data_IF_404523428991
#
_entry.id   IF_404523428991
#
_cell.length_a   1.000
_cell.length_b   1.000
_cell.length_c   1.000
_cell.angle_alpha   90.00
_cell.angle_beta   90.00
_cell.angle_gamma   90.00
#
_symmetry.space_group_name_H-M   'P 1'
#
loop_
_entity.id
_entity.type
_entity.pdbx_description
1 polymer ?
#
# COMPACT_ATOMS: atom_id res chain seq x y z
N UNK A 1 -1.69 7.36 -40.41
CA UNK A 1 -2.48 7.42 -39.50
C UNK A 1 -2.68 5.71 -38.65
N UNK A 2 -2.10 4.81 -39.84
CA UNK A 2 -1.83 3.14 -39.05
C UNK A 2 -0.76 3.14 -38.50
N UNK A 3 0.55 3.70 -38.09
CA UNK A 3 1.54 3.73 -37.57
C UNK A 3 1.36 4.51 -35.69
N UNK A 4 0.14 5.56 -35.60
CA UNK A 4 -0.39 6.02 -34.21
C UNK A 4 -0.93 5.25 -33.82
N UNK A 5 -1.45 4.08 -34.60
CA UNK A 5 -2.68 3.23 -34.11
C UNK A 5 -2.23 1.98 -33.20
N UNK A 6 -0.66 1.66 -34.11
CA UNK A 6 -0.06 0.24 -33.65
C UNK A 6 0.25 1.06 -32.40
N UNK A 7 1.07 2.08 -32.09
CA UNK A 7 1.63 2.51 -31.00
C UNK A 7 0.84 2.38 -29.88
N UNK A 8 -0.23 3.70 -30.25
CA UNK A 8 -1.23 3.42 -29.04
C UNK A 8 -1.78 1.53 -28.43
N UNK A 9 -2.32 1.02 -29.48
CA UNK A 9 -2.34 -0.09 -29.15
C UNK A 9 -1.35 -0.82 -28.13
N UNK A 10 -0.11 -1.12 -28.68
CA UNK A 10 1.13 -1.38 -27.74
C UNK A 10 1.32 -0.70 -26.64
N UNK A 11 1.24 0.54 -26.45
CA UNK A 11 1.07 1.38 -24.96
C UNK A 11 -0.05 0.87 -23.78
N UNK A 12 -1.46 0.70 -24.49
CA UNK A 12 -2.59 -0.11 -23.83
C UNK A 12 -2.64 -1.49 -23.32
N UNK A 13 -1.87 -1.93 -24.15
CA UNK A 13 -1.54 -3.62 -23.84
C UNK A 13 -0.21 -3.64 -23.01
N UNK A 14 0.62 -3.21 -23.02
CA UNK A 14 1.97 -3.09 -22.33
C UNK A 14 1.51 -2.33 -20.80
N UNK A 15 0.81 -1.69 -20.56
CA UNK A 15 0.51 -0.79 -19.08
C UNK A 15 -0.88 -1.28 -18.96
N UNK A 16 -1.86 -2.25 -19.53
CA UNK A 16 -3.19 -2.72 -18.72
C UNK A 16 -2.96 -3.47 -17.67
N UNK A 17 -1.89 -3.38 -16.74
CA UNK A 17 -2.04 -3.72 -15.46
C UNK A 17 -2.60 -2.22 -14.50
N UNK A 18 -1.35 -2.03 -14.77
CA UNK A 18 -1.33 -0.32 -14.18
C UNK A 18 -2.52 0.50 -14.07
N UNK A 19 -2.92 0.72 -15.82
CA UNK A 19 -4.35 0.75 -16.04
C UNK A 19 -5.37 0.58 -15.51
N UNK A 20 -5.80 -0.56 -15.40
CA UNK A 20 -6.87 -1.12 -14.96
C UNK A 20 -6.88 -0.94 -13.50
N UNK A 21 -5.84 -1.51 -12.31
CA UNK A 21 -5.66 -1.18 -10.93
C UNK A 21 -6.06 0.19 -10.38
N UNK A 22 -5.49 1.18 -11.45
CA UNK A 22 -5.90 2.39 -11.22
C UNK A 22 -7.25 3.11 -12.02
N UNK A 23 -7.69 3.03 -12.80
CA UNK A 23 -8.99 3.37 -12.58
C UNK A 23 -9.35 2.47 -12.28
N UNK A 24 -9.40 1.34 -11.81
CA UNK A 24 -10.65 0.74 -10.30
C UNK A 24 -10.39 1.65 -8.86
N UNK A 25 -8.99 1.93 -8.82
CA UNK A 25 -8.80 2.54 -7.52
C UNK A 25 -9.51 3.73 -7.81
N UNK A 26 -9.75 4.75 -8.72
CA UNK A 26 -10.28 5.83 -8.76
C UNK A 26 -11.91 5.48 -8.92
N UNK A 27 -12.39 4.56 -9.03
CA UNK A 27 -13.83 4.47 -9.06
C UNK A 27 -13.92 4.03 -7.52
N UNK A 28 -13.64 3.04 -7.35
CA UNK A 28 -13.65 2.96 -5.64
C UNK A 28 -13.82 4.08 -4.93
N UNK A 29 -13.00 4.65 -5.25
CA UNK A 29 -12.41 5.68 -4.62
C UNK A 29 -13.66 7.08 -4.55
N UNK A 30 -14.15 7.42 -6.04
CA UNK A 30 -15.40 7.85 -6.27
C UNK A 30 -16.64 7.20 -5.71
N UNK A 31 -16.62 6.26 -5.76
CA UNK A 31 -18.08 5.28 -4.81
C UNK A 31 -17.69 5.35 -3.32
N UNK A 32 -16.75 5.18 -2.68
CA UNK A 32 -16.28 5.38 -1.34
C UNK A 32 -17.13 7.36 -1.08
N UNK A 33 -16.51 8.06 -1.57
CA UNK A 33 -16.58 9.76 -1.37
C UNK A 33 -18.36 10.00 -1.55
N UNK A 34 -18.89 9.16 -2.60
CA UNK A 34 -20.73 9.15 -2.44
C UNK A 34 -21.01 8.52 -1.51
N UNK A 35 -20.89 7.44 -1.02
CA UNK A 35 -20.99 6.37 -0.11
C UNK A 35 -20.91 7.12 1.37
N UNK A 36 -20.32 7.28 1.39
CA UNK A 36 -20.15 7.94 2.57
C UNK A 36 -20.23 9.48 3.16
N UNK A 37 -20.25 10.22 2.28
CA UNK A 37 -21.20 11.78 2.12
C UNK A 37 -22.80 11.30 2.76
N UNK A 38 -23.16 10.60 1.73
CA UNK A 38 -24.29 10.02 2.15
C UNK A 38 -24.66 9.50 3.62
N UNK A 39 -24.25 8.57 4.37
CA UNK A 39 -23.33 8.09 5.95
C UNK A 39 -22.94 9.40 6.59
N UNK A 40 -22.70 10.31 6.08
CA UNK A 40 -21.97 11.26 7.19
C UNK A 40 -23.68 12.04 7.37
N UNK A 41 -23.87 12.51 6.23
CA UNK A 41 -25.29 13.35 6.02
C UNK A 41 -26.46 12.62 6.70
N UNK A 42 -26.48 11.51 7.28
CA UNK A 42 -27.27 10.76 7.64
C UNK A 42 -27.56 11.22 8.91
N UNK A 43 -25.91 10.63 9.47
CA UNK A 43 -25.73 11.08 10.97
C UNK A 43 -25.75 12.31 11.57
N UNK A 44 -25.45 13.50 10.83
CA UNK A 44 -25.77 14.89 10.83
C UNK A 44 -26.95 15.12 11.35
N UNK A 45 -28.12 14.35 10.12
CA UNK A 45 -29.73 14.41 10.21
C UNK A 45 -30.18 14.49 11.98
N UNK A 46 -29.61 13.26 12.46
CA UNK A 46 -29.77 12.53 13.39
C UNK A 46 -29.41 13.32 14.43
N UNK A 47 -28.41 14.03 14.15
CA UNK A 47 -28.10 14.64 15.74
C UNK A 47 -28.39 16.30 15.41
N UNK A 48 -29.38 16.65 14.53
CA UNK A 48 -30.22 17.60 14.34
C UNK A 48 -29.19 18.83 13.75
N UNK A 49 -27.78 18.40 13.24
CA UNK A 49 -27.07 19.29 12.25
C UNK A 49 -27.53 19.51 10.57
N UNK A 50 -27.10 20.50 10.58
CA UNK A 50 -27.45 20.74 9.07
C UNK A 50 -26.45 19.56 7.97
N UNK A 51 -27.02 18.92 7.04
CA UNK A 51 -26.32 18.24 5.90
C UNK A 51 -25.17 19.26 4.98
N UNK A 52 -23.79 18.45 5.10
CA UNK A 52 -22.76 19.16 4.00
C UNK A 52 -23.23 18.57 2.77
N UNK A 53 -23.04 19.56 2.11
CA UNK A 53 -22.77 19.36 0.51
C UNK A 53 -21.45 18.74 0.10
N UNK A 54 -21.64 17.80 -0.74
CA UNK A 54 -20.73 16.93 -1.28
C UNK A 54 -19.27 17.75 -1.51
N UNK A 55 -19.32 19.10 -1.67
CA UNK A 55 -17.49 19.39 -2.14
C UNK A 55 -16.94 19.98 -0.18
N UNK A 56 -17.92 20.07 0.89
CA UNK A 56 -17.46 20.37 2.06
C UNK A 56 -17.15 19.16 2.32
N UNK A 57 -17.92 17.65 2.37
CA UNK A 57 -17.73 16.85 3.23
C UNK A 57 -16.60 16.00 2.15
N UNK A 58 -16.17 16.03 1.11
CA UNK A 58 -14.67 16.24 0.49
C UNK A 58 -13.24 16.74 1.06
N UNK A 59 -14.13 17.77 1.95
CA UNK A 59 -12.83 18.89 2.63
C UNK A 59 -12.36 18.28 4.23
N UNK A 60 -13.66 17.81 4.59
CA UNK A 60 -13.94 17.49 5.79
C UNK A 60 -12.86 16.60 6.43
N UNK A 61 -12.43 16.86 7.83
CA UNK A 61 -11.37 15.40 8.80
C UNK A 61 -12.35 14.56 8.05
N UNK A 62 -13.17 13.87 8.50
CA UNK A 62 -13.54 12.44 8.29
C UNK A 62 -13.72 11.96 6.92
N UNK A 63 -13.88 12.36 5.82
CA UNK A 63 -13.45 12.06 4.61
C UNK A 63 -11.61 11.74 4.25
N UNK A 64 -10.99 12.49 4.78
CA UNK A 64 -9.59 12.55 5.12
C UNK A 64 -9.20 11.72 6.01
N UNK A 65 -9.68 11.57 7.05
CA UNK A 65 -9.11 10.39 8.26
C UNK A 65 -9.54 8.96 7.70
N UNK A 66 -10.85 8.87 7.14
CA UNK A 66 -11.71 7.58 6.07
C UNK A 66 -10.41 7.24 4.83
N UNK A 67 -9.74 8.01 4.51
CA UNK A 67 -9.02 7.61 3.30
C UNK A 67 -7.56 7.47 3.66
N UNK A 68 -6.78 8.03 4.61
CA UNK A 68 -5.64 7.81 5.08
C UNK A 68 -4.98 6.65 5.90
N UNK A 69 -6.48 7.05 6.50
CA UNK A 69 -6.16 4.91 7.37
C UNK A 69 -5.94 3.86 6.63
N UNK A 70 -6.63 4.25 5.54
CA UNK A 70 -6.66 2.83 4.23
C UNK A 70 -5.32 3.16 3.76
N UNK A 71 -5.30 4.16 3.18
CA UNK A 71 -3.99 3.95 3.04
C UNK A 71 -2.32 3.82 3.39
N UNK A 72 -2.38 4.29 4.77
CA UNK A 72 -1.48 3.99 5.95
C UNK A 72 -1.03 2.61 5.88
N UNK A 73 -2.27 2.11 5.85
CA UNK A 73 -2.06 0.26 5.95
C UNK A 73 -1.83 -0.17 4.74
N UNK A 74 -2.16 -0.16 3.68
CA UNK A 74 -1.35 -0.50 2.39
C UNK A 74 0.03 0.13 2.23
N UNK A 75 0.29 0.93 2.58
CA UNK A 75 1.85 1.29 2.49
C UNK A 75 2.60 0.67 3.46
N UNK A 76 2.08 0.28 4.46
CA UNK A 76 2.91 0.13 5.53
C UNK A 76 2.87 -2.01 5.08
N UNK A 77 2.17 -2.12 4.83
CA UNK A 77 1.90 -3.70 4.00
C UNK A 77 3.18 -3.67 3.29
N UNK A 78 3.00 -3.17 1.58
CA UNK A 78 4.29 -2.85 1.26
C UNK A 78 5.18 -2.93 1.46
N UNK A 79 5.91 -1.88 2.46
CA UNK A 79 6.46 -1.51 3.00
C UNK A 79 7.82 -2.92 3.97
N UNK A 80 6.32 -3.42 4.92
CA UNK A 80 6.97 -4.31 5.69
C UNK A 80 7.37 -5.50 5.04
N UNK A 81 6.55 -5.87 3.90
CA UNK A 81 6.71 -7.12 2.66
C UNK A 81 8.05 -6.95 2.11
N UNK A 82 8.55 -5.60 1.44
CA UNK A 82 9.64 -5.70 0.51
C UNK A 82 10.80 -5.73 1.47
N UNK A 83 10.82 -5.50 2.94
CA UNK A 83 12.16 -5.18 4.17
C UNK A 83 11.80 -6.76 4.11
N UNK A 84 10.77 -7.39 4.64
CA UNK A 84 10.86 -8.60 5.40
C UNK A 84 11.38 -9.73 4.49
N UNK A 85 11.16 -9.91 3.18
CA UNK A 85 11.29 -10.54 2.11
C UNK A 85 12.99 -10.65 1.78
N UNK A 86 13.48 -10.00 2.49
CA UNK A 86 15.13 -9.68 2.49
C UNK A 86 15.88 -10.26 3.31
N UNK A 87 15.40 -10.69 4.42
CA UNK A 87 15.77 -11.23 5.83
C UNK A 87 14.89 -12.47 6.08
N UNK A 88 13.34 -12.34 6.21
CA UNK A 88 12.39 -13.76 6.01
C UNK A 88 12.00 -14.73 5.06
N UNK A 89 12.31 -15.90 5.27
CA UNK A 89 12.16 -16.93 4.29
C UNK A 89 10.60 -17.54 4.96
N UNK A 90 10.41 -18.07 3.55
CA UNK A 90 9.12 -19.27 3.91
C UNK A 90 9.33 -20.47 2.52
N UNK A 91 10.12 -21.59 3.26
CA UNK A 91 10.26 -22.96 2.32
C UNK A 91 9.03 -23.22 1.79
N UNK A 92 8.70 -22.84 0.57
CA UNK A 92 7.77 -22.94 -0.78
C UNK A 92 6.97 -22.28 -1.54
N UNK A 93 7.10 -20.87 -0.84
CA UNK A 93 6.63 -20.10 -0.92
C UNK A 93 7.06 -19.26 -2.32
N UNK A 94 6.66 -19.05 -3.65
CA UNK A 94 7.11 -18.68 -5.01
C UNK A 94 8.25 -17.15 -4.78
N UNK A 95 7.50 -16.29 -4.04
CA UNK A 95 7.68 -15.17 -3.35
C UNK A 95 8.92 -14.76 -2.71
N UNK A 96 9.37 -15.87 -2.27
CA UNK A 96 10.16 -16.08 -0.59
C UNK A 96 11.55 -16.38 -1.38
N UNK A 97 13.01 -15.53 -1.16
CA UNK A 97 14.05 -16.58 -1.04
C UNK A 97 14.53 -17.66 -0.52
N UNK A 98 15.09 -18.61 -1.35
CA UNK A 98 15.56 -19.54 -0.73
C UNK A 98 16.38 -19.62 1.02
N UNK A 99 16.06 -20.67 1.38
CA UNK A 99 16.35 -20.73 2.91
C UNK A 99 18.00 -20.30 3.24
N UNK A 100 18.64 -20.60 2.58
CA UNK A 100 20.59 -20.49 2.59
C UNK A 100 20.21 -19.16 1.58
N UNK A 101 20.17 -18.56 0.91
CA UNK A 101 19.98 -16.82 0.18
C UNK A 101 19.07 -15.69 0.77
N UNK A 102 18.89 -16.08 2.42
CA UNK A 102 18.54 -14.59 3.02
C UNK A 102 19.57 -13.90 3.25
N UNK A 103 19.00 -12.72 2.96
CA UNK A 103 20.26 -11.50 3.46
C UNK A 103 20.27 -10.42 1.94
N UNK A 104 21.06 -9.95 2.04
CA UNK A 104 21.59 -8.77 1.18
C UNK A 104 21.87 -9.55 0.30
N UNK A 105 21.75 -9.45 -1.00
CA UNK A 105 23.10 -9.90 -2.13
C UNK A 105 24.04 -9.59 -2.49
N UNK A 106 24.87 -9.87 -3.05
CA UNK A 106 26.33 -9.26 -3.48
C UNK A 106 25.94 -7.93 -4.80
N UNK A 107 27.17 -7.11 -4.93
CA UNK A 107 26.59 -6.30 -6.10
C UNK A 107 26.99 -6.85 -7.52
N UNK A 108 27.68 -8.28 -7.07
CA UNK A 108 27.39 -8.80 -9.18
C UNK A 108 26.08 -9.26 -9.25
N UNK A 109 25.29 -9.91 -8.07
CA UNK A 109 24.08 -10.73 -7.80
C UNK A 109 22.75 -9.32 -8.56
N UNK A 110 22.91 -7.72 -8.01
CA UNK A 110 22.44 -6.79 -8.15
C UNK A 110 23.04 -5.64 -8.75
N UNK A 111 23.66 -6.79 -9.70
CA UNK A 111 24.33 -5.43 -11.38
C UNK A 111 24.87 -3.87 -10.59
N UNK A 112 25.53 -3.84 -9.52
CA UNK A 112 25.73 -2.48 -8.77
C UNK A 112 26.90 -2.58 -9.00
N UNK A 113 27.68 -1.04 -9.24
CA UNK A 113 28.88 -0.91 -9.17
C UNK A 113 29.36 -0.94 -10.32
N UNK A 114 30.70 -1.79 -10.21
CA UNK A 114 31.57 -2.26 -11.58
C UNK A 114 30.48 -3.59 -12.13
N UNK A 115 29.51 -4.26 -11.56
CA UNK A 115 28.96 -4.97 -12.10
C UNK A 115 27.50 -4.30 -12.93
N UNK A 116 27.64 -3.45 -12.90
CA UNK A 116 26.47 -2.27 -13.68
C UNK A 116 26.62 -3.04 -15.18
N UNK A 117 25.53 -2.70 -16.23
CA UNK A 117 25.79 -2.96 -17.80
C UNK A 117 25.24 -1.96 -18.32
N UNK A 118 25.24 -1.78 -19.55
CA UNK A 118 25.02 -0.97 -20.40
C UNK A 118 23.21 -0.46 -20.61
N UNK A 119 22.85 -1.51 -20.52
CA UNK A 119 21.05 -1.00 -19.74
C UNK A 119 20.84 -0.64 -18.45
N UNK A 120 21.62 -1.00 -17.41
CA UNK A 120 21.64 -0.42 -16.15
C UNK A 120 21.06 0.82 -15.89
N UNK A 121 20.16 1.30 -15.13
CA UNK A 121 19.93 2.49 -14.68
C UNK A 121 21.28 3.44 -14.07
N UNK A 122 21.11 4.53 -14.36
CA UNK A 122 22.59 5.17 -14.15
C UNK A 122 22.84 5.45 -12.74
N UNK A 123 22.20 5.40 -11.93
CA UNK A 123 22.36 5.24 -10.27
C UNK A 123 22.78 3.66 -10.28
N UNK A 124 22.62 2.74 -10.48
CA UNK A 124 23.02 1.61 -10.04
C UNK A 124 24.61 1.05 -10.42
N UNK A 125 25.17 1.99 -11.43
CA UNK A 125 26.79 2.03 -11.47
C UNK A 125 27.31 3.31 -11.17
N UNK A 126 26.65 4.03 -10.18
CA UNK A 126 27.12 5.17 -9.34
C UNK A 126 28.20 4.55 -8.17
N UNK A 127 29.69 4.67 -7.53
CA UNK A 127 29.86 4.39 -6.31
C UNK A 127 29.23 5.19 -4.92
N UNK A 128 28.91 6.16 -5.35
CA UNK A 128 28.18 7.10 -4.47
C UNK A 128 27.17 6.74 -3.71
N UNK A 129 26.64 7.81 -2.64
CA UNK A 129 25.12 7.64 -1.76
C UNK A 129 24.42 7.69 -3.07
N UNK A 130 24.14 7.65 -4.05
CA UNK A 130 23.23 7.88 -5.21
C UNK A 130 22.90 6.19 -5.42
N UNK A 131 24.28 5.79 -5.57
CA UNK A 131 23.74 4.03 -5.50
C UNK A 131 23.26 3.38 -4.19
N UNK A 132 22.98 3.84 -2.83
CA UNK A 132 22.76 3.65 -2.21
C UNK A 132 21.43 3.73 -1.69
N UNK A 133 20.56 5.46 -2.33
CA UNK A 133 19.13 5.59 -2.16
C UNK A 133 18.75 5.38 -3.37
N UNK A 134 19.08 4.99 -4.29
CA UNK A 134 18.57 3.74 -5.76
C UNK A 134 18.25 2.37 -5.07
N UNK A 135 19.34 1.88 -4.64
CA UNK A 135 19.52 0.50 -3.92
C UNK A 135 18.56 0.23 -2.87
N UNK A 136 17.65 1.19 -2.23
CA UNK A 136 16.66 1.65 -1.34
C UNK A 136 15.46 2.41 -1.36
N UNK A 137 15.36 2.66 -2.67
CA UNK A 137 14.59 3.74 -3.25
C UNK A 137 12.81 3.12 -3.16
N UNK A 138 12.94 2.02 -3.15
CA UNK A 138 11.67 1.42 -3.24
C UNK A 138 10.84 1.14 -1.54
N UNK A 139 11.75 0.01 -0.73
CA UNK A 139 11.12 0.66 0.19
C UNK A 139 11.36 1.68 1.04
N UNK A 140 11.79 2.78 0.65
CA UNK A 140 12.02 4.20 1.33
C UNK A 140 10.61 4.89 0.72
N UNK A 141 10.47 4.69 -0.67
CA UNK A 141 9.06 5.50 -1.20
C UNK A 141 7.84 4.76 -0.40
N UNK A 142 7.95 3.99 -0.51
CA UNK A 142 6.88 2.97 0.59
C UNK A 142 6.78 3.48 1.73
N UNK A 143 7.78 3.64 2.49
CA UNK A 143 8.23 3.51 4.12
C UNK A 143 8.04 5.25 4.18
N UNK A 144 7.68 5.98 3.31
CA UNK A 144 7.49 7.28 3.42
C UNK A 144 5.93 7.58 3.60
N UNK A 145 5.53 6.86 2.25
CA UNK A 145 4.19 6.86 2.00
C UNK A 145 3.27 6.77 3.26
N UNK A 146 3.77 5.58 4.12
CA UNK A 146 3.19 5.10 5.15
C UNK A 146 3.47 6.00 6.22
N UNK A 147 4.43 6.26 6.40
CA UNK A 147 4.19 7.51 7.33
C UNK A 147 4.01 8.69 7.47
N UNK A 148 3.78 9.65 5.85
CA UNK A 148 3.01 10.59 5.93
C UNK A 148 1.58 10.16 5.73
N UNK A 149 0.90 8.89 5.18
CA UNK A 149 -0.78 8.70 5.09
C UNK A 149 -0.84 7.98 6.82
N UNK A 150 0.05 7.70 7.64
CA UNK A 150 -0.46 7.89 9.26
C UNK A 150 -0.38 9.17 10.21
N UNK A 151 1.07 9.91 9.57
CA UNK A 151 0.79 11.45 10.43
C UNK A 151 -0.79 11.98 9.80
N UNK A 152 -1.28 11.98 8.45
CA UNK A 152 -2.53 12.33 8.17
C UNK A 152 -3.30 12.03 8.68
N UNK A 153 -3.68 10.69 8.94
CA UNK A 153 -4.50 9.92 9.66
C UNK A 153 -5.06 10.38 10.86
N UNK A 154 -3.50 10.82 11.79
CA UNK A 154 -3.30 11.26 12.87
C UNK A 154 -4.03 12.72 13.38
N UNK A 155 -3.60 13.59 12.15
CA UNK A 155 -4.04 15.18 12.10
C UNK A 155 -5.94 15.00 12.19
N UNK A 156 -6.19 14.07 10.91
CA UNK A 156 -7.68 14.55 10.51
C UNK A 156 -8.57 13.66 11.44
N UNK A 157 -7.99 12.65 11.87
CA UNK A 157 -8.40 11.78 12.96
C UNK A 157 -8.86 12.87 14.60
N UNK A 158 -8.50 13.62 14.80
CA UNK A 158 -7.94 14.19 15.50
C UNK A 158 -8.86 15.46 15.56
N UNK A 159 -9.17 15.93 14.32
CA UNK A 159 -10.47 17.03 13.99
C UNK A 159 -11.66 16.32 14.21
N UNK A 160 -11.71 15.26 12.77
CA UNK A 160 -13.05 14.34 13.24
C UNK A 160 -13.46 13.83 15.06
N UNK A 161 -12.80 13.41 15.51
CA UNK A 161 -12.62 13.05 17.24
C UNK A 161 -13.31 14.08 17.72
N UNK A 162 -12.43 15.69 17.70
CA UNK A 162 -13.03 16.92 18.52
C UNK A 162 -14.47 17.21 17.74
N UNK A 163 -14.87 17.07 16.56
CA UNK A 163 -15.91 17.01 16.09
C UNK A 163 -17.16 16.61 16.82
N UNK A 164 -16.57 15.63 17.08
CA UNK A 164 -17.39 14.23 17.55
C UNK A 164 -17.30 14.37 19.22
N UNK A 165 -16.58 14.59 19.81
CA UNK A 165 -16.66 15.40 21.38
C UNK A 165 -17.74 16.26 21.55
N UNK A 166 -17.51 17.37 20.67
CA UNK A 166 -17.98 18.74 20.65
C UNK A 166 -20.17 18.15 20.53
N UNK A 167 -20.12 17.81 19.17
CA UNK A 167 -21.42 17.12 19.16
C UNK A 167 -22.00 16.28 20.86
N UNK A 168 -21.13 15.14 21.25
CA UNK A 168 -21.22 14.92 22.30
C UNK A 168 -21.35 16.21 23.77
N UNK A 169 -21.04 17.10 23.34
CA UNK A 169 -21.25 18.21 24.81
C UNK A 169 -19.70 17.87 25.31
N UNK A 170 -18.76 17.36 24.70
CA UNK A 170 -17.39 16.82 25.56
C UNK A 170 -16.52 17.80 25.13
N UNK A 171 -15.35 17.43 26.12
CA UNK A 171 -13.97 18.97 26.01
C UNK A 171 -13.53 18.24 24.80
N UNK A 172 -12.53 18.84 24.13
CA UNK A 172 -11.92 18.47 22.61
C UNK A 172 -10.62 18.15 23.37
N UNK A 173 -9.93 17.11 22.84
CA UNK A 173 -8.67 17.03 23.28
C UNK A 173 -7.35 17.38 22.38
N UNK A 174 -5.73 17.56 22.46
CA UNK A 174 -5.15 18.04 21.67
C UNK A 174 -4.06 16.84 21.00
N UNK A 175 -4.01 17.15 19.54
CA UNK A 175 -3.51 16.11 19.03
C UNK A 175 -2.88 14.71 19.74
N UNK A 176 -1.73 15.12 20.62
CA UNK A 176 -0.86 13.90 21.45
C UNK A 176 -2.08 13.67 22.25
N UNK A 177 -3.05 13.88 22.57
CA UNK A 177 -4.34 13.16 23.32
C UNK A 177 -5.09 12.22 22.96
N UNK A 178 -5.08 12.88 21.41
CA UNK A 178 -6.11 11.98 20.55
C UNK A 178 -5.32 10.94 20.04
N UNK A 179 -3.99 10.99 19.72
CA UNK A 179 -2.59 10.07 19.72
C UNK A 179 -2.68 8.60 20.74
N UNK A 180 -3.03 9.51 21.79
CA UNK A 180 -3.37 8.66 23.28
C UNK A 180 -4.14 7.65 23.69
N UNK A 181 -4.96 8.05 22.39
CA UNK A 181 -6.90 7.55 22.95
C UNK A 181 -6.68 6.10 22.30
N UNK A 182 -7.44 5.19 22.97
CA UNK A 182 -8.29 3.80 22.26
C UNK A 182 -8.50 3.81 20.97
N UNK A 183 -9.04 4.92 20.39
CA UNK A 183 -9.78 4.93 19.15
C UNK A 183 -9.14 5.02 17.87
N UNK A 184 -7.87 5.84 18.21
CA UNK A 184 -6.86 6.28 17.08
C UNK A 184 -6.08 5.07 16.74
N UNK A 185 -6.13 4.36 18.23
CA UNK A 185 -5.14 2.80 18.19
C UNK A 185 -6.17 1.45 17.24
N UNK A 186 -7.57 1.66 17.97
CA UNK A 186 -8.43 0.79 17.56
C UNK A 186 -8.35 0.86 15.77
N UNK A 187 -8.64 1.99 14.97
CA UNK A 187 -8.64 2.54 13.56
C UNK A 187 -6.79 2.02 13.28
N UNK A 188 -5.92 2.10 13.77
CA UNK A 188 -4.44 1.88 13.44
C UNK A 188 -4.74 0.27 12.91
N UNK A 189 -5.04 -0.41 14.00
CA UNK A 189 -4.38 -1.56 14.61
C UNK A 189 -5.65 -2.73 13.58
N UNK A 190 -6.90 -2.26 13.56
CA UNK A 190 -7.43 -2.82 12.50
C UNK A 190 -7.54 -3.19 10.98
N UNK A 191 -6.88 -1.87 10.65
CA UNK A 191 -6.31 -1.51 9.12
C UNK A 191 -5.04 -2.69 9.20
N UNK A 192 -3.93 -2.67 10.08
CA UNK A 192 -3.06 -3.18 10.04
C UNK A 192 -3.24 -4.52 10.05
N UNK A 193 -4.60 -5.05 10.95
CA UNK A 193 -4.78 -6.45 11.15
C UNK A 193 -4.91 -7.55 9.86
N UNK A 194 -5.67 -6.51 9.01
CA UNK A 194 -6.44 -6.64 7.62
C UNK A 194 -5.08 -6.81 6.53
N UNK A 195 -4.54 -6.06 6.72
CA UNK A 195 -3.10 -6.29 5.92
C UNK A 195 -2.04 -7.26 6.27
N UNK A 196 -1.89 -7.50 7.51
CA UNK A 196 -1.13 -8.50 7.79
C UNK A 196 -1.59 -10.14 7.34
N UNK A 197 -2.78 -10.09 7.37
CA UNK A 197 -3.62 -11.38 7.42
C UNK A 197 -3.81 -11.63 5.95
N UNK A 198 -3.61 -10.35 5.08
CA UNK A 198 -3.74 -10.51 3.46
C UNK A 198 -2.59 -11.47 3.31
N UNK A 199 -1.09 -10.52 3.58
CA UNK A 199 -0.10 -11.22 3.31
C UNK A 199 0.31 -12.57 4.00
N UNK A 200 -0.26 -12.80 5.22
CA UNK A 200 0.20 -13.97 5.47
C UNK A 200 -0.66 -15.17 5.12
N UNK A 201 -1.97 -15.23 4.80
CA UNK A 201 -2.97 -16.10 3.57
C UNK A 201 -1.91 -16.47 2.08
N UNK A 202 -1.23 -15.23 1.81
CA UNK A 202 -0.90 -15.40 0.04
C UNK A 202 0.46 -16.02 0.55
N UNK A 203 1.30 -15.51 1.23
CA UNK A 203 2.10 -16.67 1.55
C UNK A 203 2.48 -17.87 2.05
N UNK A 204 1.29 -18.32 2.90
CA UNK A 204 0.88 -19.82 3.17
C UNK A 204 0.36 -20.31 1.81
N UNK A 205 -0.89 -19.97 1.23
CA UNK A 205 -1.69 -20.44 0.58
C UNK A 205 -0.94 -20.93 -1.05
N UNK A 206 -0.01 -19.66 -1.13
CA UNK A 206 0.37 -20.18 -2.59
C UNK A 206 1.96 -21.25 -2.43
N UNK A 207 2.49 -21.58 -1.08
CA UNK A 207 2.85 -22.82 -0.94
C UNK A 207 1.61 -24.23 -1.50
N UNK A 208 0.72 -24.01 -1.75
CA UNK A 208 0.08 -25.00 -1.70
C UNK A 208 -1.28 -25.14 -3.21
N UNK A 209 -0.99 -23.68 -3.36
CA UNK A 209 -2.67 -23.80 -4.36
C UNK A 209 -1.82 -23.08 -5.85
N UNK A 210 -2.56 -23.07 -6.65
CA UNK A 210 -2.29 -22.75 -8.36
C UNK A 210 -2.89 -22.04 -8.99
N UNK A 211 -2.42 -20.71 -9.46
CA UNK A 211 -3.27 -19.77 -10.51
C UNK A 211 -2.52 -19.94 -11.80
N UNK A 212 -2.92 -21.23 -12.61
CA UNK A 212 -1.86 -21.06 -14.32
C UNK A 212 -2.31 -20.06 -14.98
N UNK A 213 -0.58 -19.51 -15.41
CA UNK A 213 -0.45 -18.31 -15.96
C UNK A 213 -0.29 -16.94 -15.15
N UNK A 214 -0.50 -16.79 -13.87
CA UNK A 214 -0.27 -16.22 -12.87
C UNK A 214 1.43 -15.76 -12.82
N UNK A 215 1.84 -14.83 -12.38
CA UNK A 215 3.35 -14.51 -11.77
C UNK A 215 3.35 -14.86 -10.77
N UNK A 216 2.21 -14.39 -9.73
CA UNK A 216 1.91 -14.07 -8.30
C UNK A 216 2.04 -16.19 -7.60
N UNK A 217 1.91 -17.20 -8.23
CA UNK A 217 1.69 -18.65 -8.25
C UNK A 217 2.84 -19.16 -9.10
N UNK A 218 3.30 -20.26 -8.38
CA UNK A 218 4.10 -21.07 -9.00
C UNK A 218 3.87 -22.00 -10.11
N UNK A 219 4.15 -22.37 -11.20
CA UNK A 219 3.64 -23.58 -12.23
C UNK A 219 3.11 -24.52 -11.82
N UNK A 220 2.27 -24.90 -12.53
CA UNK A 220 1.31 -26.33 -12.00
C UNK A 220 1.79 -27.02 -11.31
N UNK A 221 3.12 -27.53 -12.15
CA UNK A 221 3.23 -28.60 -11.74
C UNK A 221 4.63 -28.72 -10.94
N UNK A 222 4.73 -27.26 -10.28
CA UNK A 222 5.93 -27.26 -8.99
C UNK A 222 5.74 -28.16 -8.20
N UNK A 223 6.88 -28.59 -7.38
CA UNK A 223 6.36 -29.13 -6.27
C UNK A 223 6.05 -28.39 -5.35
N UNK A 224 5.93 -28.58 -4.72
CA UNK A 224 5.13 -27.39 -2.83
C UNK A 224 6.51 -27.20 -2.29
N UNK A 225 7.29 -27.59 -2.41
CA UNK A 225 8.69 -27.24 -1.28
C UNK A 225 9.60 -26.47 -2.03
N UNK A 226 9.47 -26.55 -3.61
CA UNK A 226 10.16 -25.49 -4.87
C UNK A 226 9.98 -23.95 -4.28
N UNK A 227 11.20 -23.52 -3.90
CA UNK A 227 10.77 -22.13 -3.48
C UNK A 227 11.55 -20.92 -4.23
N UNK A 228 10.94 -19.82 -4.42
CA UNK A 228 11.70 -19.03 -5.22
C UNK A 228 11.49 -18.86 -6.97
N UNK A 229 10.37 -19.64 -6.99
CA UNK A 229 10.63 -19.99 -8.75
C UNK A 229 8.63 -19.60 -8.74
N UNK A 230 8.61 -18.51 -9.67
CA UNK A 230 7.76 -17.58 -10.17
C UNK A 230 6.96 -18.52 -11.37
N UNK A 231 5.48 -18.38 -12.08
CA UNK A 231 5.17 -19.31 -12.97
C UNK A 231 5.18 -18.18 -14.16
#
# INVERSE_FOLDING_TARGET
MTERREQRRGFWRENSLTLTFGIAFLVVLALQAVAGHAEFNEQLTVDGLQPLTFGEYLTSSDFAVDVSENWQSEFLQFFLYIFGTVYLVQRGSPESKKVHEAGIEDEQQQRMGDHARSDSPRWAGTKDWRQSLYARSLGTVMGTLFLLSWLAQSIAGTAAYNDQQLRQLEDTVSWAGYVATPDFWNRTLQNWQSELLAVAAMVVLSIYLRQRGSPESKPVGAAHTATGIEG
#
